data_IF_558905246335
#
_entry.id   IF_558905246335
#
_cell.length_a   1.000
_cell.length_b   1.000
_cell.length_c   1.000
_cell.angle_alpha   90.00
_cell.angle_beta   90.00
_cell.angle_gamma   90.00
#
_symmetry.space_group_name_H-M   'P 1'
#
loop_
_entity.id
_entity.type
_entity.pdbx_description
1 polymer ?
#
# COMPACT_ATOMS: atom_id res chain seq x y z
N UNK A 1 -14.48 -9.19 -22.75
CA UNK A 1 -13.82 -9.25 -21.38
C UNK A 1 -12.28 -8.75 -21.64
N UNK A 2 -12.22 -7.61 -20.23
CA UNK A 2 -11.06 -6.86 -20.64
C UNK A 2 -10.08 -7.78 -19.64
N UNK A 3 -8.84 -7.94 -20.37
CA UNK A 3 -8.05 -8.37 -19.98
C UNK A 3 -7.38 -7.61 -18.28
N UNK A 4 -7.39 -9.01 -17.18
CA UNK A 4 -7.26 -7.52 -15.76
C UNK A 4 -6.17 -6.94 -15.76
N UNK A 5 -5.04 -6.87 -16.29
CA UNK A 5 -3.88 -5.86 -16.56
C UNK A 5 -4.54 -4.50 -16.80
N UNK A 6 -5.46 -4.34 -17.73
CA UNK A 6 -6.13 -3.18 -17.99
C UNK A 6 -7.33 -2.85 -16.65
N UNK A 7 -7.65 -3.29 -15.97
CA UNK A 7 -8.81 -3.23 -14.79
C UNK A 7 -8.73 -1.84 -14.30
N UNK A 8 -7.58 -1.30 -14.16
CA UNK A 8 -7.50 0.41 -13.40
C UNK A 8 -7.78 1.47 -14.25
N UNK A 9 -7.84 1.04 -16.01
CA UNK A 9 -8.19 2.08 -16.87
C UNK A 9 -9.36 2.45 -16.77
N UNK A 10 -10.51 2.12 -16.35
CA UNK A 10 -11.82 2.70 -15.82
C UNK A 10 -11.53 3.46 -14.95
N UNK A 11 -10.81 3.74 -13.74
CA UNK A 11 -11.01 4.57 -12.94
C UNK A 11 -10.22 5.84 -13.42
N UNK A 12 -9.19 6.03 -14.31
CA UNK A 12 -8.53 6.74 -14.89
C UNK A 12 -8.91 7.56 -15.70
N UNK A 13 -9.67 6.89 -16.58
CA UNK A 13 -10.72 7.50 -18.12
C UNK A 13 -12.45 8.38 -17.42
N UNK A 14 -12.78 7.36 -16.63
CA UNK A 14 -14.15 7.35 -16.06
C UNK A 14 -14.41 7.43 -14.45
N UNK A 15 -13.37 7.92 -13.44
CA UNK A 15 -13.60 8.30 -12.36
C UNK A 15 -14.65 8.16 -12.00
N UNK A 16 -16.14 9.41 -12.86
CA UNK A 16 -17.34 9.04 -12.02
C UNK A 16 -17.93 8.07 -12.12
N UNK A 17 -17.38 7.15 -12.71
CA UNK A 17 -18.31 5.80 -12.78
C UNK A 17 -17.97 4.98 -11.65
N UNK A 18 -16.90 5.52 -10.58
CA UNK A 18 -16.64 4.58 -9.53
C UNK A 18 -17.50 4.31 -9.23
N UNK A 19 -17.91 3.03 -8.14
CA UNK A 19 -19.00 3.11 -7.20
C UNK A 19 -18.50 4.19 -5.71
N UNK A 20 -19.51 4.84 -5.37
CA UNK A 20 -19.24 5.74 -4.05
C UNK A 20 -18.28 5.14 -3.06
N UNK A 21 -18.62 3.83 -2.37
CA UNK A 21 -17.98 2.83 -1.83
C UNK A 21 -16.50 2.36 -1.81
N UNK A 22 -15.83 2.94 -3.30
CA UNK A 22 -14.35 2.70 -3.77
C UNK A 22 -13.78 4.24 -4.24
N UNK A 23 -14.65 5.66 -4.91
CA UNK A 23 -14.15 5.83 -4.78
C UNK A 23 -13.59 7.06 -3.75
N UNK A 24 -12.51 7.65 -3.42
CA UNK A 24 -12.22 8.56 -2.58
C UNK A 24 -11.75 9.86 -3.10
N UNK A 25 -11.42 10.06 -4.16
CA UNK A 25 -11.35 11.47 -4.78
C UNK A 25 -11.24 11.26 -6.51
N UNK A 26 -11.40 12.39 -6.96
CA UNK A 26 -10.79 12.60 -8.64
C UNK A 26 -10.68 14.09 -8.47
N UNK A 27 -9.72 14.63 -9.32
CA UNK A 27 -10.23 15.61 -10.19
C UNK A 27 -9.44 15.59 -11.56
N UNK A 28 -9.02 16.40 -12.55
CA UNK A 28 -8.68 16.26 -14.19
C UNK A 28 -7.14 15.31 -13.67
N UNK A 29 -6.42 15.44 -12.88
CA UNK A 29 -5.07 15.42 -12.57
C UNK A 29 -5.10 13.68 -12.41
N UNK A 30 -5.57 13.83 -11.25
CA UNK A 30 -5.32 12.32 -10.22
C UNK A 30 -6.72 11.52 -9.78
N UNK A 31 -6.98 10.27 -9.70
CA UNK A 31 -7.48 9.25 -8.94
C UNK A 31 -7.15 8.73 -8.10
N UNK A 32 -8.10 8.58 -6.69
CA UNK A 32 -7.91 7.84 -5.28
C UNK A 32 -9.28 6.88 -5.03
N UNK A 33 -8.54 5.75 -5.25
CA UNK A 33 -9.29 4.46 -5.31
C UNK A 33 -9.23 3.96 -3.66
N UNK A 34 -10.12 2.68 -3.48
CA UNK A 34 -9.80 1.48 -2.89
C UNK A 34 -9.16 0.83 -3.14
N UNK A 35 -8.53 -0.12 -3.49
CA UNK A 35 -8.15 -0.98 -3.54
C UNK A 35 -9.13 -2.17 -3.86
N UNK A 36 -9.50 -2.74 -4.88
CA UNK A 36 -10.15 -4.29 -4.86
C UNK A 36 -10.09 -5.10 -4.16
N UNK A 37 -9.14 -5.09 -3.98
CA UNK A 37 -8.67 -6.40 -3.43
C UNK A 37 -7.17 -5.52 -2.03
N UNK A 38 -7.38 -5.37 -1.04
CA UNK A 38 -6.51 -4.49 -0.11
C UNK A 38 -6.04 -5.58 0.24
N UNK A 39 -4.40 -5.38 0.79
CA UNK A 39 -3.45 -6.20 1.54
C UNK A 39 -3.17 -5.60 3.28
N UNK A 40 -4.01 -4.73 3.42
CA UNK A 40 -4.17 -4.55 5.17
C UNK A 40 -5.44 -3.71 4.94
N UNK A 41 -5.66 -3.78 6.27
CA UNK A 41 -7.00 -2.59 6.73
C UNK A 41 -7.44 -1.73 5.70
N UNK A 42 -6.05 -0.39 5.48
CA UNK A 42 -6.32 0.42 4.84
C UNK A 42 -5.60 0.28 2.80
N UNK A 43 -5.71 0.27 2.72
CA UNK A 43 -5.00 0.42 0.87
C UNK A 43 -5.78 0.67 -0.49
N UNK A 44 -5.53 2.13 -0.23
CA UNK A 44 -5.58 3.28 -1.18
C UNK A 44 -4.45 3.29 -2.63
N UNK A 45 -4.88 3.54 -3.76
CA UNK A 45 -4.31 3.54 -4.91
C UNK A 45 -4.29 4.99 -5.80
N UNK A 46 -3.14 5.86 -5.77
CA UNK A 46 -3.66 7.36 -6.24
C UNK A 46 -2.93 6.97 -7.81
N UNK A 47 -3.56 7.26 -8.63
CA UNK A 47 -3.17 6.94 -9.95
C UNK A 47 -3.21 8.49 -10.59
N UNK A 48 -2.24 8.54 -11.49
CA UNK A 48 -2.46 9.62 -12.42
C UNK A 48 -2.91 9.96 -13.54
N UNK A 49 -4.07 10.60 -13.75
CA UNK A 49 -5.29 10.34 -15.05
C UNK A 49 -4.03 10.93 -16.38
N UNK A 50 -2.98 11.58 -16.35
CA UNK A 50 -2.15 11.84 -17.43
C UNK A 50 -2.09 10.73 -18.48
N UNK A 51 -2.47 10.71 -19.66
CA UNK A 51 -2.30 9.58 -20.64
C UNK A 51 -1.08 8.91 -21.00
N UNK A 52 -0.19 9.40 -20.98
CA UNK A 52 1.08 9.47 -21.30
C UNK A 52 1.92 8.86 -19.57
N UNK A 53 1.92 9.40 -18.87
CA UNK A 53 2.69 9.18 -17.22
C UNK A 53 1.48 7.89 -17.10
N UNK A 54 0.67 7.69 -17.08
CA UNK A 54 0.21 6.72 -16.76
C UNK A 54 0.39 5.10 -17.10
N UNK A 55 1.21 5.38 -18.69
CA UNK A 55 1.44 4.08 -19.09
C UNK A 55 3.34 3.89 -18.87
N UNK A 56 4.10 4.81 -18.28
CA UNK A 56 5.17 4.59 -18.37
C UNK A 56 5.43 3.71 -17.01
N UNK A 57 6.69 2.92 -16.58
CA UNK A 57 7.25 2.25 -15.76
C UNK A 57 7.37 3.19 -14.36
N UNK A 58 6.62 2.67 -13.15
CA UNK A 58 6.79 3.75 -12.14
C UNK A 58 7.96 4.53 -11.26
N UNK A 59 8.62 3.05 -11.35
CA UNK A 59 10.29 3.46 -11.02
C UNK A 59 10.48 4.00 -11.52
N UNK A 60 10.68 4.85 -13.15
CA UNK A 60 11.80 5.61 -13.38
C UNK A 60 10.69 6.77 -14.09
N UNK A 61 9.67 7.06 -14.00
CA UNK A 61 8.58 7.74 -14.33
C UNK A 61 8.59 9.21 -13.44
N UNK A 62 8.36 8.23 -12.05
CA UNK A 62 7.96 9.09 -10.64
C UNK A 62 9.24 10.39 -10.50
N UNK A 63 9.53 11.33 -11.17
CA UNK A 63 10.48 11.97 -11.18
C UNK A 63 10.69 13.47 -9.93
N UNK A 64 11.39 13.76 -9.51
CA UNK A 64 11.13 15.14 -8.60
C UNK A 64 10.12 16.22 -8.61
N UNK A 65 10.35 16.57 -9.97
CA UNK A 65 8.76 17.13 -10.72
C UNK A 65 7.80 16.73 -10.63
N UNK A 66 7.20 15.61 -10.68
CA UNK A 66 6.63 14.51 -11.18
C UNK A 66 5.68 13.86 -9.36
N UNK A 67 6.75 13.77 -8.72
CA UNK A 67 6.58 13.51 -7.20
C UNK A 67 5.70 15.33 -6.61
N UNK A 68 6.81 15.89 -6.66
CA UNK A 68 5.90 17.40 -6.61
C UNK A 68 4.50 17.65 -6.71
N UNK A 69 4.49 17.02 -8.12
CA UNK A 69 2.83 17.55 -8.73
C UNK A 69 1.89 16.73 -7.89
N UNK A 70 2.21 15.13 -7.25
CA UNK A 70 1.71 14.55 -6.84
C UNK A 70 1.59 14.24 -5.84
N UNK A 71 2.29 14.86 -4.82
CA UNK A 71 2.52 15.14 -3.24
C UNK A 71 1.34 15.25 -2.63
N UNK A 72 0.49 16.02 -3.13
CA UNK A 72 -0.45 17.05 -2.02
C UNK A 72 -2.00 15.93 -2.08
N UNK A 73 -1.77 14.45 -3.15
CA UNK A 73 -2.89 13.83 -3.68
C UNK A 73 -2.53 12.26 -2.79
N UNK A 74 -1.18 12.66 -2.79
CA UNK A 74 -0.64 11.28 -1.50
C UNK A 74 -0.80 11.80 -0.07
N UNK A 75 -0.24 12.85 0.21
CA UNK A 75 -0.89 13.40 1.53
C UNK A 75 -2.37 13.14 2.09
N UNK A 76 -3.64 13.19 0.85
CA UNK A 76 -4.33 13.71 1.15
C UNK A 76 -4.96 11.65 0.99
N UNK A 77 -4.59 11.04 0.44
CA UNK A 77 -4.58 9.72 0.63
C UNK A 77 -3.82 9.25 2.28
N UNK A 78 -2.89 9.90 2.49
CA UNK A 78 -2.55 9.22 4.22
C UNK A 78 -3.33 9.44 5.05
N UNK A 79 -3.99 10.64 4.81
CA UNK A 79 -5.14 11.81 5.95
C UNK A 79 -6.02 10.87 5.82
N UNK A 80 -6.65 10.52 4.71
CA UNK A 80 -7.74 9.88 4.74
C UNK A 80 -7.62 8.20 5.37
N UNK A 81 -6.65 7.71 5.55
CA UNK A 81 -5.98 6.85 6.16
C UNK A 81 -6.22 6.60 7.27
N UNK A 82 -5.20 7.67 8.06
CA UNK A 82 -5.62 7.89 9.41
C UNK A 82 -6.41 8.40 10.15
N UNK A 83 -7.29 8.84 9.21
CA UNK A 83 -9.07 9.37 9.90
C UNK A 83 -9.84 8.16 10.05
N UNK A 84 -9.60 7.12 8.61
CA UNK A 84 -10.56 6.34 8.86
C UNK A 84 -10.26 5.37 9.76
N UNK A 85 -8.87 4.93 9.49
CA UNK A 85 -8.21 3.69 10.68
C UNK A 85 -8.43 4.29 12.40
N UNK A 86 -8.14 5.18 12.78
CA UNK A 86 -8.18 6.12 14.06
C UNK A 86 -9.46 6.47 14.28
N UNK A 87 -10.52 6.43 13.46
CA UNK A 87 -11.92 6.73 13.52
C UNK A 87 -12.72 5.15 13.96
N UNK A 88 -11.73 4.32 13.37
CA UNK A 88 -12.47 2.48 13.16
C UNK A 88 -12.47 2.15 14.47
N UNK A 89 -10.51 2.36 14.82
CA UNK A 89 -9.97 1.25 15.98
C UNK A 89 -9.71 2.31 16.81
N UNK A 90 -9.09 1.45 17.90
CA UNK A 90 -8.59 1.53 19.16
C UNK A 90 -6.80 1.24 19.30
N UNK A 91 -5.93 1.74 19.60
CA UNK A 91 -4.85 0.88 20.13
C UNK A 91 -5.05 0.53 21.79
N UNK A 92 -4.39 -0.53 21.69
CA UNK A 92 -4.93 -1.31 23.41
C UNK A 92 -3.53 -1.53 23.87
N UNK A 93 -2.40 -1.58 23.16
CA UNK A 93 -1.66 -2.08 23.06
C UNK A 93 -0.08 -1.51 22.12
N UNK A 94 1.00 -0.98 22.81
CA UNK A 94 2.11 -0.91 22.10
C UNK A 94 2.82 -1.24 21.26
N UNK A 95 2.93 -0.81 19.71
CA UNK A 95 3.68 -1.79 19.04
C UNK A 95 5.06 -1.31 18.70
N UNK A 96 6.00 -2.13 19.63
CA UNK A 96 7.26 -1.81 19.32
C UNK A 96 8.00 -1.13 17.81
N UNK A 97 8.57 0.25 18.03
CA UNK A 97 9.14 0.75 16.94
C UNK A 97 7.98 1.28 15.76
N UNK A 98 6.63 1.43 16.35
CA UNK A 98 5.63 1.90 15.35
C UNK A 98 4.98 2.27 16.38
N UNK A 99 4.08 2.37 16.69
CA UNK A 99 3.86 3.19 18.52
C UNK A 99 3.75 2.97 19.82
N UNK A 100 4.86 3.38 20.23
CA UNK A 100 5.46 2.80 22.00
C UNK A 100 4.71 3.76 23.26
N UNK A 101 3.64 4.68 22.30
CA UNK A 101 2.60 4.56 23.20
C UNK A 101 1.37 4.77 22.75
N UNK A 102 0.25 4.87 23.52
CA UNK A 102 -1.14 5.39 22.79
C UNK A 102 -1.42 6.44 22.10
N UNK A 103 -0.87 7.46 23.15
CA UNK A 103 -0.90 8.69 22.20
C UNK A 103 -0.33 8.39 21.05
N UNK A 104 0.75 8.12 20.68
CA UNK A 104 1.73 7.87 19.27
C UNK A 104 0.74 7.44 18.32
N UNK A 105 -0.49 7.10 18.72
CA UNK A 105 -1.56 6.21 17.83
C UNK A 105 -2.40 7.31 17.05
N UNK A 106 -2.71 8.46 18.31
CA UNK A 106 -3.42 9.67 17.78
C UNK A 106 -2.64 10.47 17.26
N UNK A 107 -1.45 10.77 17.50
CA UNK A 107 -1.10 11.53 16.60
C UNK A 107 -0.54 11.27 15.45
N UNK A 108 -0.67 12.17 14.54
CA UNK A 108 -0.98 12.38 12.70
C UNK A 108 0.50 12.01 11.93
N UNK A 109 1.59 12.88 12.70
CA UNK A 109 2.51 12.50 11.77
C UNK A 109 3.42 10.99 12.20
N UNK A 110 3.14 10.77 13.69
CA UNK A 110 3.68 9.22 14.36
C UNK A 110 3.06 8.43 13.08
N UNK A 111 1.46 8.42 13.53
CA UNK A 111 1.04 7.48 12.19
C UNK A 111 1.39 6.86 10.96
N UNK A 112 1.20 8.24 10.57
CA UNK A 112 1.35 8.63 8.95
C UNK A 112 3.26 7.72 8.93
N UNK A 113 4.45 8.47 9.43
CA UNK A 113 5.50 8.15 9.14
C UNK A 113 5.92 6.47 9.53
N UNK A 114 5.37 6.29 10.42
CA UNK A 114 5.22 4.65 11.21
C UNK A 114 4.61 3.65 10.58
N UNK A 115 3.10 3.49 10.42
CA UNK A 115 2.59 2.98 9.90
C UNK A 115 1.74 2.72 8.67
N UNK A 116 2.10 4.25 7.92
CA UNK A 116 1.82 3.87 6.94
C UNK A 116 2.77 3.72 6.25
N UNK A 117 2.72 2.85 4.37
CA UNK A 117 3.71 3.23 3.46
C UNK A 117 3.49 3.76 2.37
N UNK A 118 4.10 4.55 1.57
CA UNK A 118 4.17 4.77 0.52
C UNK A 118 5.00 4.51 -1.07
N UNK A 119 4.10 4.07 -2.14
CA UNK A 119 5.56 3.26 -3.04
C UNK A 119 4.95 2.68 -4.15
N UNK A 120 5.72 1.98 -4.94
CA UNK A 120 5.30 1.30 -6.00
C UNK A 120 5.61 0.01 -6.48
N UNK A 121 5.53 -1.04 -6.50
CA UNK A 121 6.00 -2.38 -6.99
C UNK A 121 6.96 -1.85 -8.11
N UNK A 122 7.93 -2.71 -7.89
CA UNK A 122 9.11 -2.89 -9.22
C UNK A 122 8.71 -3.12 -10.26
N UNK A 123 8.10 -4.58 -10.30
CA UNK A 123 7.38 -5.16 -11.21
C UNK A 123 5.92 -5.20 -11.82
N UNK A 124 5.01 -3.95 -11.62
CA UNK A 124 4.16 -3.57 -11.47
C UNK A 124 3.12 -4.83 -12.26
N UNK A 125 1.81 -5.11 -11.68
CA UNK A 125 0.88 -6.46 -11.87
C UNK A 125 -0.08 -6.10 -13.10
N UNK A 126 -0.44 -4.65 -12.73
CA UNK A 126 -1.06 -3.57 -13.48
C UNK A 126 -0.68 -2.59 -14.53
N UNK A 127 -1.21 -2.34 -15.60
CA UNK A 127 -0.30 -1.78 -16.70
C UNK A 127 -0.70 -0.21 -16.50
N UNK A 128 -1.30 0.47 -15.65
CA UNK A 128 -1.41 1.81 -15.27
C UNK A 128 -0.22 2.41 -13.96
N UNK A 129 0.31 3.50 -14.54
CA UNK A 129 0.66 3.60 -12.98
C UNK A 129 0.25 4.06 -11.95
N UNK A 130 0.03 3.10 -10.44
CA UNK A 130 -0.63 3.16 -9.37
C UNK A 130 0.59 3.42 -8.23
N UNK A 131 0.03 4.45 -7.27
CA UNK A 131 1.68 4.30 -6.20
C UNK A 131 0.14 3.90 -5.13
N UNK A 132 0.25 2.95 -4.16
CA UNK A 132 0.12 2.02 -3.18
C UNK A 132 0.10 3.40 -1.95
N UNK A 133 -0.87 3.31 -1.36
CA UNK A 133 -0.36 4.19 0.08
C UNK A 133 -1.40 3.27 0.89
N UNK A 134 -0.75 2.42 1.93
CA UNK A 134 -0.97 1.27 2.61
C UNK A 134 -0.76 1.25 4.06
N UNK A 135 -1.57 0.85 4.70
CA UNK A 135 -0.75 0.36 6.57
C UNK A 135 0.06 -0.72 6.73
N UNK A 136 0.78 -0.76 7.20
CA UNK A 136 1.61 -2.19 7.88
C UNK A 136 1.15 -3.52 8.49
N UNK A 137 -0.32 -3.45 8.86
CA UNK A 137 -0.95 -4.40 9.33
C UNK A 137 -1.22 -5.46 8.82
N UNK A 138 -1.17 -5.50 7.19
CA UNK A 138 -1.61 -7.02 6.45
C UNK A 138 -2.54 -7.50 7.32
N UNK A 139 -3.26 -6.83 7.82
CA UNK A 139 -4.64 -7.83 8.44
C UNK A 139 -5.52 -7.53 7.50
N UNK A 140 -5.86 -8.82 6.22
CA UNK A 140 -6.67 -9.16 5.26
C UNK A 140 -7.02 -10.23 4.75
N UNK A 141 -8.16 -10.23 4.80
CA UNK A 141 -8.93 -11.30 3.81
C UNK A 141 -8.51 -11.58 2.47
N UNK A 142 -7.66 -10.91 1.64
CA UNK A 142 -6.98 -10.56 0.33
C UNK A 142 -5.87 -10.95 0.03
N UNK A 143 -5.24 -10.41 1.48
CA UNK A 143 -3.84 -10.93 1.43
C UNK A 143 -3.30 -12.93 1.81
N UNK A 144 -3.74 -13.30 0.54
CA UNK A 144 -4.24 -15.09 0.12
C UNK A 144 -2.68 -15.98 -0.05
N UNK A 145 -1.68 -15.15 -0.28
CA UNK A 145 -0.26 -16.23 -0.92
C UNK A 145 0.98 -14.91 -0.49
N UNK A 146 1.85 -15.90 -0.48
CA UNK A 146 3.29 -15.37 0.29
C UNK A 146 3.72 -14.25 -0.86
N UNK A 147 3.67 -14.41 -2.21
CA UNK A 147 3.89 -13.14 -2.76
C UNK A 147 2.85 -11.83 -2.68
N UNK A 148 2.04 -11.79 -2.03
CA UNK A 148 0.89 -10.82 -1.86
C UNK A 148 1.81 -9.96 -0.61
N UNK A 149 2.49 -10.87 0.19
CA UNK A 149 2.96 -9.96 1.34
C UNK A 149 4.28 -9.81 1.05
N UNK A 150 5.28 -10.28 0.33
CA UNK A 150 6.81 -9.69 -0.30
C UNK A 150 6.71 -8.70 -0.83
N UNK A 151 6.04 -8.69 -1.87
CA UNK A 151 5.85 -6.95 -3.10
C UNK A 151 5.31 -6.23 -1.86
N UNK A 152 4.89 -5.77 -0.59
CA UNK A 152 5.23 -4.73 -0.14
C UNK A 152 6.31 -4.63 1.33
N UNK A 153 6.47 -5.88 1.35
CA UNK A 153 7.97 -5.52 2.46
C UNK A 153 8.79 -6.05 1.99
N UNK A 154 9.69 -6.14 1.16
CA UNK A 154 10.70 -6.20 0.74
C UNK A 154 10.90 -5.59 -0.65
N UNK A 155 12.51 -5.46 -1.18
CA UNK A 155 12.84 -4.57 -2.16
C UNK A 155 12.05 -4.59 -3.33
N UNK A 156 10.92 -5.26 -3.87
CA UNK A 156 10.30 -5.68 -4.39
C UNK A 156 9.41 -4.08 -4.45
N UNK A 157 8.78 -4.04 -3.09
CA UNK A 157 8.25 -2.48 -2.97
C UNK A 157 9.48 -1.27 -3.25
N UNK A 158 9.18 -0.51 -3.83
CA UNK A 158 9.76 0.64 -3.93
C UNK A 158 9.35 1.98 -3.17
N UNK A 159 9.81 2.29 -2.03
CA UNK A 159 9.31 3.35 -1.07
C UNK A 159 9.22 4.79 -1.66
N UNK A 160 8.49 5.44 -1.41
CA UNK A 160 8.32 6.87 -2.55
C UNK A 160 9.35 7.69 -2.16
N UNK A 161 10.86 7.97 -1.18
CA UNK A 161 11.50 8.30 -1.12
C UNK A 161 12.70 7.62 -1.89
N UNK A 162 12.77 6.38 -2.36
CA UNK A 162 13.56 5.59 -3.61
C UNK A 162 13.50 5.89 -5.20
N UNK A 163 13.10 7.09 -4.94
CA UNK A 163 12.05 7.47 -6.53
C UNK A 163 12.45 8.65 -6.94
N UNK A 164 12.89 8.83 -7.88
CA UNK A 164 13.04 7.56 -9.37
C UNK A 164 14.05 6.84 -9.53
N UNK A 165 14.65 5.52 -9.59
CA UNK A 165 14.87 5.08 -10.07
C UNK A 165 16.32 5.22 -11.49
N UNK A 166 17.44 4.99 -11.18
CA UNK A 166 18.18 5.12 -12.59
C UNK A 166 17.87 4.02 -13.70
N UNK A 167 17.34 3.22 -13.30
CA UNK A 167 17.16 2.01 -14.31
C UNK A 167 15.53 1.01 -13.66
N UNK A 168 14.92 0.88 -15.10
CA UNK A 168 14.38 -0.22 -14.34
C UNK A 168 14.45 -1.92 -13.62
N UNK A 169 14.32 -1.95 -12.77
CA UNK A 169 14.60 -3.37 -12.10
C UNK A 169 14.07 -4.71 -12.74
N UNK A 170 15.39 -5.54 -12.99
CA UNK A 170 15.47 -6.47 -13.92
C UNK A 170 14.20 -7.22 -13.35
N UNK A 171 13.13 -7.84 -14.12
CA UNK A 171 11.97 -8.54 -13.85
C UNK A 171 11.94 -10.00 -13.45
N UNK A 172 12.90 -10.44 -14.16
CA UNK A 172 13.10 -11.91 -14.21
C UNK A 172 14.52 -12.40 -12.21
N UNK A 173 15.15 -11.53 -12.12
CA UNK A 173 15.59 -11.03 -10.76
C UNK A 173 14.95 -10.82 -9.27
N UNK A 174 14.21 -9.87 -9.71
CA UNK A 174 12.86 -9.68 -8.95
C UNK A 174 11.88 -10.77 -8.77
N UNK A 175 11.62 -11.27 -9.39
CA UNK A 175 10.86 -12.55 -9.49
C UNK A 175 11.12 -13.95 -8.91
N UNK A 176 12.24 -14.35 -9.55
CA UNK A 176 12.90 -15.57 -9.38
C UNK A 176 14.30 -15.41 -8.11
N UNK A 177 14.62 -14.45 -7.60
CA UNK A 177 15.73 -13.77 -6.20
C UNK A 177 14.44 -13.04 -5.36
N UNK A 178 13.62 -12.17 -5.23
CA UNK A 178 13.42 -11.53 -4.44
C UNK A 178 11.80 -12.57 -3.73
N UNK A 179 11.19 -12.63 -5.14
CA UNK A 179 9.45 -12.99 -4.65
C UNK A 179 9.64 -14.60 -3.95
N UNK A 180 10.84 -15.33 -4.53
CA UNK A 180 10.78 -16.95 -4.56
C UNK A 180 11.84 -16.91 -3.10
N UNK A 181 12.83 -16.56 -2.91
CA UNK A 181 13.78 -16.96 -1.82
C UNK A 181 13.71 -15.80 -0.70
N UNK A 182 12.85 -15.09 -0.73
CA UNK A 182 12.75 -13.92 0.53
C UNK A 182 11.71 -14.88 1.30
N UNK A 183 12.51 -15.05 2.98
CA UNK A 183 12.02 -14.85 4.09
C UNK A 183 10.55 -14.10 4.34
N UNK A 184 9.84 -15.26 5.02
CA UNK A 184 8.36 -14.41 5.65
C UNK A 184 8.51 -13.70 6.87
N UNK A 185 8.88 -12.33 6.92
CA UNK A 185 9.46 -11.93 8.35
C UNK A 185 8.09 -10.55 9.14
N UNK A 186 8.13 -11.20 9.99
CA UNK A 186 6.12 -10.09 11.05
C UNK A 186 6.67 -8.70 10.89
N UNK A 187 5.78 -7.81 10.24
CA UNK A 187 6.08 -6.63 10.24
C UNK A 187 5.84 -5.69 11.28
N UNK A 188 5.18 -6.32 12.45
CA UNK A 188 5.31 -5.88 13.61
C UNK A 188 6.00 -6.41 14.61
N UNK A 189 6.53 -7.75 14.55
CA UNK A 189 7.82 -8.22 16.04
C UNK A 189 8.88 -8.96 15.40
N UNK A 190 8.72 -8.65 14.01
CA UNK A 190 10.17 -9.28 13.38
C UNK A 190 10.59 -10.59 13.41
N UNK A 191 9.60 -11.39 13.75
CA UNK A 191 9.60 -12.96 13.85
C UNK A 191 9.73 -13.53 12.62
N UNK A 192 10.88 -14.34 12.51
CA UNK A 192 10.44 -15.06 11.27
C UNK A 192 9.97 -16.37 11.13
N UNK A 193 9.01 -16.65 10.00
CA UNK A 193 8.51 -17.28 9.65
C UNK A 193 9.09 -18.49 8.50
N UNK A 194 9.81 -18.32 7.89
CA UNK A 194 10.71 -18.77 6.29
C UNK A 194 9.43 -18.48 5.55
N UNK A 195 9.27 -20.04 5.24
CA UNK A 195 8.43 -20.14 3.64
C UNK A 195 7.07 -20.30 4.64
N UNK A 196 6.84 -20.02 5.64
CA UNK A 196 5.53 -20.74 6.33
C UNK A 196 3.76 -19.68 5.74
N UNK A 197 3.90 -19.32 5.06
CA UNK A 197 2.96 -18.36 5.03
C UNK A 197 1.02 -18.27 5.71
N UNK A 198 0.75 -19.68 5.69
CA UNK A 198 -0.40 -19.74 6.70
C UNK A 198 -0.06 -19.23 8.00
N UNK A 199 1.32 -19.41 8.55
CA UNK A 199 1.63 -19.14 9.90
C UNK A 199 1.79 -17.81 10.11
N UNK A 200 2.66 -16.99 8.98
CA UNK A 200 2.31 -15.78 8.93
C UNK A 200 1.22 -14.90 9.12
N UNK A 201 -0.18 -14.97 8.25
CA UNK A 201 -1.13 -15.34 8.68
C UNK A 201 -1.96 -14.98 9.61
N UNK A 202 -2.00 -16.04 10.44
CA UNK A 202 -2.32 -16.11 11.04
C UNK A 202 -1.67 -15.29 12.54
N UNK A 203 -0.60 -15.29 12.48
CA UNK A 203 -0.12 -14.42 13.11
C UNK A 203 0.05 -12.95 13.21
N UNK A 204 0.05 -12.53 12.04
CA UNK A 204 -0.41 -10.94 11.53
C UNK A 204 -2.27 -10.80 12.14
N UNK A 205 -2.93 -11.97 12.02
CA UNK A 205 -4.10 -11.55 12.68
C UNK A 205 -4.02 -11.52 14.01
N UNK A 206 -3.20 -12.62 14.47
CA UNK A 206 -3.34 -12.11 16.40
C UNK A 206 -2.58 -10.87 16.63
N UNK A 207 -1.69 -10.82 15.62
CA UNK A 207 -0.96 -9.14 16.27
C UNK A 207 -1.97 -8.10 15.65
N UNK A 208 -2.34 -7.73 15.19
CA UNK A 208 -3.77 -7.18 14.89
C UNK A 208 -5.01 -6.97 16.16
N UNK A 209 -5.19 -7.95 16.04
CA UNK A 209 -6.14 -8.56 17.23
C UNK A 209 -5.53 -7.73 19.13
N UNK A 210 -3.96 -8.34 18.75
CA UNK A 210 -3.53 -7.86 20.40
C UNK A 210 -3.71 -6.38 20.39
N UNK A 211 -3.21 -5.83 19.20
CA UNK A 211 -2.94 -4.31 19.26
C UNK A 211 -4.35 -3.16 19.18
N UNK A 212 -4.79 -3.76 17.98
CA UNK A 212 -5.85 -2.94 17.83
C UNK A 212 -7.66 -3.71 18.52
N UNK A 213 -8.40 -2.59 18.76
CA UNK A 213 -9.61 -2.93 19.31
C UNK A 213 -10.54 -1.78 18.22
N UNK A 214 -11.49 -2.62 17.76
CA UNK A 214 -12.99 -1.84 16.58
C UNK A 214 -13.73 -1.08 18.03
N UNK A 215 -13.56 0.06 17.59
CA UNK A 215 -14.69 1.01 18.42
C UNK A 215 -16.16 0.39 18.04
N UNK A 216 -16.81 0.11 18.96
CA UNK A 216 -18.44 -0.08 19.20
C UNK A 216 -19.08 1.48 19.08
N UNK A 217 -20.22 1.27 17.80
CA UNK A 217 -20.53 2.42 17.40
C UNK A 217 -21.86 2.47 19.10
#
# INVERSE_FOLDING_TARGET
MMPWRFALKQYIVHPERTPASQLIYYNDKVSIINDGFPKSICHLLVMPRDSNLTKKHPTVSLTEDIKAELWPYVEMAQNHIFETFTNEYELVEPIPNCFETIEDFRDKETFINNFIQVGVHSVPSMGNLHIHVITKDFHSDNLKRKNHYISFTTTFFKKWEELPLSEIPDRDYMINEVIKHHDLICSYCGKNFFNKFAKLKSHLDDEFTLHFKKKIE
#
